data_IF_885314425152
#
_entry.id   IF_885314425152
#
_cell.length_a   1.000
_cell.length_b   1.000
_cell.length_c   1.000
_cell.angle_alpha   90.00
_cell.angle_beta   90.00
_cell.angle_gamma   90.00
#
_symmetry.space_group_name_H-M   'P 1'
#
loop_
_entity.id
_entity.type
_entity.pdbx_description
1 polymer ?
#
# COMPACT_ATOMS: atom_id res chain seq x y z
N UNK A 1 -5.69 11.04 -10.67
CA UNK A 1 -5.48 9.94 -9.69
C UNK A 1 -5.95 10.39 -8.29
N UNK A 2 -6.44 9.40 -7.32
CA UNK A 2 -6.33 9.25 -5.71
C UNK A 2 -4.80 8.81 -5.20
N UNK A 3 -4.03 9.24 -5.05
CA UNK A 3 -3.21 8.88 -4.07
C UNK A 3 -3.08 7.72 -2.93
N UNK A 4 -2.91 6.59 -3.12
CA UNK A 4 -3.38 5.22 -1.96
C UNK A 4 -3.45 5.73 -0.74
N UNK A 5 -2.21 6.16 -0.36
CA UNK A 5 -1.73 6.99 1.13
C UNK A 5 -1.46 8.38 1.19
N UNK A 6 -1.50 9.05 2.09
CA UNK A 6 -0.29 10.70 2.15
C UNK A 6 0.57 9.72 2.27
N UNK A 7 1.85 10.92 1.99
CA UNK A 7 2.97 10.54 2.25
C UNK A 7 3.65 10.15 3.11
N UNK A 8 3.29 10.95 4.05
CA UNK A 8 3.95 10.65 5.59
C UNK A 8 3.53 9.41 6.21
N UNK A 9 2.63 9.05 5.59
CA UNK A 9 1.71 7.21 6.48
C UNK A 9 2.81 6.28 5.52
N UNK A 10 2.97 6.40 4.43
CA UNK A 10 3.67 5.25 3.97
C UNK A 10 4.43 3.93 4.69
N UNK A 11 5.24 4.14 5.29
CA UNK A 11 5.84 3.71 5.79
C UNK A 11 4.90 2.89 6.87
N UNK A 12 4.28 3.47 7.76
CA UNK A 12 2.90 2.91 8.62
C UNK A 12 1.96 2.17 7.17
N UNK A 13 1.85 2.30 6.28
CA UNK A 13 1.18 1.67 5.75
C UNK A 13 1.50 -0.01 5.08
N UNK A 14 2.77 0.20 5.49
CA UNK A 14 3.82 -1.13 4.78
C UNK A 14 3.92 -2.27 6.04
N UNK A 15 3.80 -1.19 6.77
CA UNK A 15 3.82 -2.28 7.86
C UNK A 15 2.42 -3.23 8.46
N UNK A 16 1.16 -2.24 8.42
CA UNK A 16 -0.21 -2.50 8.46
C UNK A 16 0.03 -3.58 7.51
N UNK A 17 0.31 -3.58 6.14
CA UNK A 17 -0.08 -4.71 5.26
C UNK A 17 0.93 -5.87 5.60
N UNK A 18 2.10 -5.62 6.20
CA UNK A 18 2.56 -6.81 6.68
C UNK A 18 2.11 -8.02 7.98
N UNK A 19 1.29 -6.49 8.72
CA UNK A 19 0.68 -6.98 10.22
C UNK A 19 -1.28 -7.62 9.05
N UNK A 20 -1.48 -7.64 8.18
CA UNK A 20 -2.57 -8.37 7.67
C UNK A 20 -2.04 -9.61 6.71
N UNK A 21 -0.59 -9.77 7.06
CA UNK A 21 -0.28 -11.25 5.85
C UNK A 21 0.52 -11.14 5.31
N UNK A 22 0.16 -9.77 4.46
CA UNK A 22 0.54 -9.91 2.95
C UNK A 22 2.43 -9.76 3.19
N UNK A 23 2.67 -10.23 2.14
CA UNK A 23 4.42 -9.77 1.80
C UNK A 23 4.66 -9.03 1.18
N UNK A 24 5.21 -7.61 1.64
CA UNK A 24 5.23 -6.68 1.30
C UNK A 24 6.99 -6.33 0.85
N UNK A 25 7.06 -6.21 -0.71
CA UNK A 25 8.39 -5.96 -1.36
C UNK A 25 8.74 -4.52 -2.22
N UNK A 26 9.73 -3.97 -1.57
CA UNK A 26 10.11 -2.98 -2.60
C UNK A 26 10.34 -3.95 -4.14
N UNK A 27 10.32 -2.73 -4.74
CA UNK A 27 10.49 -2.90 -6.98
C UNK A 27 12.19 -2.45 -7.10
N UNK A 28 13.05 -3.45 -7.36
CA UNK A 28 14.44 -3.13 -7.77
C UNK A 28 14.98 -1.40 -7.88
N UNK A 29 13.86 -0.84 -8.84
CA UNK A 29 14.45 0.13 -9.33
C UNK A 29 13.76 1.20 -8.98
N UNK A 30 13.29 1.28 -7.66
CA UNK A 30 12.86 2.39 -7.03
C UNK A 30 11.31 2.75 -7.33
N UNK A 31 10.68 1.62 -8.37
CA UNK A 31 9.20 2.63 -8.73
C UNK A 31 8.16 2.59 -8.16
N UNK A 32 8.56 2.01 -6.71
CA UNK A 32 7.61 1.83 -5.36
C UNK A 32 7.38 0.67 -4.62
N UNK A 33 6.37 0.00 -4.33
CA UNK A 33 6.36 -1.50 -3.53
C UNK A 33 5.21 -2.57 -4.45
N UNK A 34 5.47 -3.38 -4.44
CA UNK A 34 4.17 -4.42 -4.50
C UNK A 34 4.47 -5.38 -2.86
N UNK A 35 2.62 -5.87 -2.89
CA UNK A 35 2.19 -6.56 -1.52
C UNK A 35 1.64 -7.74 -2.29
N UNK A 36 1.27 -9.15 -1.68
CA UNK A 36 0.81 -10.05 -2.22
C UNK A 36 0.72 -10.91 -0.56
N UNK A 37 -0.94 -11.54 -1.11
CA UNK A 37 -1.31 -12.38 -0.06
C UNK A 37 -2.47 -13.54 -1.01
N UNK A 38 -2.09 -14.66 -0.81
CA UNK A 38 -2.71 -15.84 -1.93
C UNK A 38 -2.96 -15.30 -3.38
N UNK A 39 -3.89 -15.43 -3.85
CA UNK A 39 -4.33 -14.98 -5.09
C UNK A 39 -4.40 -13.28 -5.12
N UNK A 40 -4.13 -12.50 -4.24
CA UNK A 40 -4.03 -11.03 -4.00
C UNK A 40 -2.97 -10.31 -4.48
N UNK A 41 -3.10 -9.27 -5.60
CA UNK A 41 -1.73 -8.75 -6.21
C UNK A 41 -2.35 -7.03 -5.52
N UNK A 42 -1.28 -6.55 -4.68
CA UNK A 42 -1.49 -4.86 -4.75
C UNK A 42 0.08 -4.39 -5.28
N UNK A 43 -0.32 -3.12 -6.28
CA UNK A 43 0.86 -2.68 -6.40
C UNK A 43 1.13 -0.60 -5.86
N UNK A 44 1.60 -0.04 -5.31
CA UNK A 44 1.95 1.31 -5.45
C UNK A 44 3.01 1.72 -5.83
N UNK A 45 3.24 2.85 -6.88
CA UNK A 45 4.16 4.02 -7.59
C UNK A 45 4.72 4.26 -6.43
N UNK A 46 6.09 4.97 -6.45
CA UNK A 46 7.05 6.13 -6.14
C UNK A 46 6.37 7.31 -5.92
N UNK A 47 5.17 7.66 -7.18
CA UNK A 47 4.18 8.74 -7.07
C UNK A 47 3.21 8.42 -6.02
N UNK A 48 2.53 7.28 -5.36
CA UNK A 48 1.75 6.86 -4.34
C UNK A 48 0.55 6.88 -5.39
N UNK A 49 0.60 6.46 -6.47
CA UNK A 49 -1.01 6.11 -7.28
C UNK A 49 -0.70 4.04 -7.17
N UNK A 50 -1.79 3.63 -7.20
CA UNK A 50 -1.59 1.74 -7.32
C UNK A 50 -2.64 1.43 -7.59
N UNK A 51 -2.95 -0.19 -7.97
CA UNK A 51 -4.10 -0.98 -8.39
C UNK A 51 -5.27 -0.90 -7.59
N UNK A 52 -6.30 -1.66 -8.24
CA UNK A 52 -8.15 -1.35 -7.65
C UNK A 52 -7.35 -1.87 -5.96
N UNK A 53 -6.75 -2.78 -5.85
CA UNK A 53 -6.22 -3.12 -4.12
C UNK A 53 -6.07 -2.03 -3.25
N UNK A 54 -4.64 -2.10 -3.70
CA UNK A 54 -3.79 -0.79 -3.29
C UNK A 54 -4.65 0.36 -2.64
N UNK A 55 -5.71 1.09 -4.23
CA UNK A 55 -6.43 2.36 -3.53
C UNK A 55 -7.88 1.35 -2.41
N UNK A 56 -7.95 0.60 -2.71
CA UNK A 56 -9.22 0.28 -1.38
C UNK A 56 -8.25 -0.34 0.13
N UNK A 57 -7.44 -0.57 -0.07
CA UNK A 57 -6.62 -0.95 1.34
C UNK A 57 -5.95 0.35 2.08
N UNK A 58 -5.21 1.31 1.27
CA UNK A 58 -4.79 2.66 1.34
C UNK A 58 -6.14 3.73 1.96
N UNK A 59 -7.21 3.74 1.38
CA UNK A 59 -8.60 4.27 2.05
C UNK A 59 -9.11 3.54 3.57
N UNK A 60 -8.88 2.02 4.13
CA UNK A 60 -9.46 1.73 4.86
C UNK A 60 -8.30 2.23 5.62
N UNK A 61 -7.22 1.97 5.35
CA UNK A 61 -5.98 2.46 6.55
C UNK A 61 -5.83 4.02 6.73
N UNK A 62 -6.49 4.93 5.79
CA UNK A 62 -6.12 6.31 6.54
C UNK A 62 -7.74 6.23 6.70
N UNK A 63 -8.93 5.87 7.00
CA UNK A 63 -9.47 5.52 7.36
C UNK A 63 -9.59 5.10 9.36
N UNK A 64 -8.73 4.05 9.67
CA UNK A 64 -8.51 3.64 10.87
C UNK A 64 -7.45 4.36 11.26
N UNK A 65 -6.65 5.44 10.91
CA UNK A 65 -6.08 6.89 11.68
C UNK A 65 -6.81 7.73 12.06
N UNK A 66 -8.20 7.66 11.84
CA UNK A 66 -9.02 9.16 12.03
C UNK A 66 -9.87 9.03 13.19
N UNK A 67 -9.79 7.19 13.64
CA UNK A 67 -10.74 6.68 14.71
C UNK A 67 -9.45 6.56 15.89
#
# INVERSE_FOLDING_TARGET
>A
MRKVVKRKNLLAFKIWLAHLGYQVRDMEDGRGFNFRFKKQYGMVTRELVGNSLAQTLGKEFEEHLKS
#
